data_IF_112890006141
#
_entry.id   IF_112890006141
#
_cell.length_a   1.000
_cell.length_b   1.000
_cell.length_c   1.000
_cell.angle_alpha   90.00
_cell.angle_beta   90.00
_cell.angle_gamma   90.00
#
_symmetry.space_group_name_H-M   'P 1'
#
loop_
_entity.id
_entity.type
_entity.pdbx_description
1 polymer ?
#
# COMPACT_ATOMS: atom_id res chain seq x y z
N UNK A 1 -20.25 67.41 9.15
CA UNK A 1 -19.02 66.88 8.74
C UNK A 1 -18.27 65.84 9.62
N UNK A 2 -18.79 65.41 10.99
CA UNK A 2 -18.58 65.16 11.87
C UNK A 2 -19.19 63.13 12.29
N UNK A 3 -20.44 63.26 11.60
CA UNK A 3 -21.03 62.06 11.29
C UNK A 3 -20.47 60.96 10.25
N UNK A 4 -20.15 61.43 9.09
CA UNK A 4 -19.44 60.71 7.96
C UNK A 4 -17.79 60.40 8.22
N UNK A 5 -17.24 60.54 9.07
CA UNK A 5 -16.18 60.02 9.72
C UNK A 5 -16.52 59.06 10.56
N UNK A 6 -16.70 59.07 11.11
CA UNK A 6 -17.67 57.43 12.15
C UNK A 6 -18.27 56.15 11.35
N UNK A 7 -18.81 56.95 10.60
CA UNK A 7 -18.96 55.91 9.32
C UNK A 7 -18.12 54.68 8.77
N UNK A 8 -16.76 55.83 8.23
CA UNK A 8 -15.39 55.67 7.53
C UNK A 8 -15.22 54.49 8.49
N UNK A 9 -14.78 54.98 9.96
CA UNK A 9 -13.93 54.31 10.81
C UNK A 9 -14.61 52.59 11.49
N UNK A 10 -15.98 52.76 11.44
CA UNK A 10 -17.07 51.34 11.62
C UNK A 10 -16.45 50.54 10.41
N UNK A 11 -16.51 50.94 9.12
CA UNK A 11 -16.80 50.21 8.39
C UNK A 11 -14.84 49.15 8.35
N UNK A 12 -13.52 50.19 8.21
CA UNK A 12 -12.50 49.96 8.40
C UNK A 12 -11.99 48.67 9.45
N UNK A 13 -12.83 48.98 10.36
CA UNK A 13 -12.46 48.04 11.32
C UNK A 13 -13.18 46.95 11.26
N UNK A 14 -14.48 46.80 10.86
CA UNK A 14 -15.05 45.56 9.90
C UNK A 14 -14.30 45.01 9.36
N UNK A 15 -13.41 45.53 8.36
CA UNK A 15 -12.64 44.71 7.28
C UNK A 15 -11.24 44.39 8.07
N UNK A 16 -10.88 44.77 8.82
CA UNK A 16 -9.53 44.65 9.62
C UNK A 16 -10.14 43.22 10.31
N UNK A 17 -11.13 42.81 11.11
CA UNK A 17 -11.48 42.01 11.72
C UNK A 17 -12.23 40.70 10.95
N UNK A 18 -12.49 40.82 9.65
CA UNK A 18 -12.42 40.00 8.98
C UNK A 18 -11.00 39.28 8.13
N UNK A 19 -10.35 40.39 8.10
CA UNK A 19 -9.01 39.65 7.71
C UNK A 19 -8.16 38.99 8.57
N UNK A 20 -8.53 38.94 9.81
CA UNK A 20 -7.59 37.69 11.27
C UNK A 20 -8.38 36.93 11.14
N UNK A 21 -9.31 36.31 10.55
CA UNK A 21 -10.30 34.79 10.67
C UNK A 21 -9.57 33.62 10.02
N UNK A 22 -9.10 33.85 8.98
CA UNK A 22 -7.63 33.20 7.98
C UNK A 22 -6.97 31.99 9.05
N UNK A 23 -8.00 31.42 9.18
CA UNK A 23 -7.05 30.44 10.63
C UNK A 23 -5.85 29.57 8.95
N UNK A 24 -5.33 29.77 9.76
CA UNK A 24 -3.70 28.49 9.33
C UNK A 24 -4.43 27.39 9.33
N UNK A 25 -5.14 27.07 8.43
CA UNK A 25 -5.28 25.63 8.27
C UNK A 25 -4.04 25.04 7.99
N UNK A 26 -3.48 24.37 8.62
CA UNK A 26 -2.49 23.28 8.62
C UNK A 26 -2.76 22.40 7.45
N UNK A 27 -2.00 23.23 6.02
CA UNK A 27 -2.28 22.01 4.88
C UNK A 27 -1.91 21.06 5.26
N UNK A 28 -2.93 19.87 5.20
CA UNK A 28 -2.50 18.02 5.10
C UNK A 28 -1.54 18.09 4.89
N UNK A 29 -0.30 17.47 5.25
CA UNK A 29 0.84 16.94 4.88
C UNK A 29 0.86 16.15 4.20
N UNK A 30 1.49 15.98 2.81
CA UNK A 30 1.10 14.74 1.86
C UNK A 30 1.50 14.07 2.70
N UNK A 31 0.53 12.45 2.50
CA UNK A 31 0.43 11.17 3.00
C UNK A 31 2.23 10.80 2.59
N UNK A 32 2.76 10.02 3.50
CA UNK A 32 3.67 9.66 3.23
C UNK A 32 3.53 8.32 1.96
N UNK A 33 4.47 7.78 1.48
CA UNK A 33 4.25 7.27 -0.18
C UNK A 33 4.33 5.74 0.67
N UNK A 34 3.49 4.57 -0.16
CA UNK A 34 3.63 3.30 0.69
C UNK A 34 5.15 2.70 0.70
N UNK A 35 5.42 2.66 1.95
CA UNK A 35 7.13 2.18 1.79
C UNK A 35 7.25 0.23 0.80
N UNK A 36 7.88 0.03 -0.02
CA UNK A 36 7.77 -1.32 -0.75
C UNK A 36 8.63 -1.86 -0.38
N UNK A 37 9.75 -1.50 0.42
CA UNK A 37 10.79 -1.98 0.43
C UNK A 37 10.68 -3.10 1.77
N UNK A 38 10.71 -4.07 1.88
CA UNK A 38 9.93 -4.91 3.09
C UNK A 38 10.83 -5.25 3.94
N UNK A 39 11.67 -5.56 5.09
CA UNK A 39 12.35 -6.22 5.72
C UNK A 39 11.38 -7.17 6.40
N UNK A 40 11.15 -8.14 6.37
CA UNK A 40 10.33 -9.79 6.98
C UNK A 40 9.56 -9.33 7.72
N UNK A 41 8.32 -9.05 7.10
CA UNK A 41 6.97 -8.93 7.41
C UNK A 41 6.14 -9.96 7.12
N UNK A 42 5.28 -10.27 9.05
CA UNK A 42 4.10 -11.00 8.83
C UNK A 42 3.09 -10.55 7.80
N UNK A 43 2.79 -11.32 6.94
CA UNK A 43 1.26 -10.97 6.24
C UNK A 43 0.19 -12.07 6.25
N UNK A 44 -0.98 -11.90 6.20
CA UNK A 44 -2.01 -12.77 5.95
C UNK A 44 -2.38 -12.47 4.58
N UNK A 45 -3.20 -13.33 3.57
CA UNK A 45 -3.45 -13.58 2.34
C UNK A 45 -4.73 -13.82 1.85
N UNK A 46 -5.44 -13.54 1.44
CA UNK A 46 -7.02 -14.18 1.03
C UNK A 46 -7.64 -14.06 0.04
N UNK A 47 -7.24 -14.64 -1.16
CA UNK A 47 -7.69 -14.73 -2.57
C UNK A 47 -8.54 -15.93 -2.85
N UNK A 48 -9.85 -15.45 -3.22
CA UNK A 48 -11.12 -16.40 -4.40
C UNK A 48 -11.20 -17.52 -3.01
N UNK A 49 -10.89 -17.49 -1.72
CA UNK A 49 -11.69 -18.19 -0.57
C UNK A 49 -10.13 -19.26 -0.11
N UNK A 50 -8.88 -18.75 -0.50
CA UNK A 50 -7.83 -19.42 0.12
C UNK A 50 -7.51 -18.55 0.72
N UNK A 51 -6.89 -18.98 1.90
CA UNK A 51 -6.16 -18.32 3.14
C UNK A 51 -4.93 -18.26 2.99
N UNK A 52 -3.66 -17.81 3.19
CA UNK A 52 -2.49 -18.50 3.98
C UNK A 52 -1.55 -16.82 4.63
N UNK A 53 -0.86 -17.49 5.19
CA UNK A 53 0.13 -16.41 6.22
C UNK A 53 1.19 -16.73 6.25
N UNK A 54 2.25 -16.05 6.46
CA UNK A 54 3.54 -16.09 6.46
C UNK A 54 4.66 -14.77 6.16
N UNK A 55 5.81 -15.35 5.87
CA UNK A 55 7.05 -14.07 6.13
C UNK A 55 7.33 -13.35 4.90
N UNK A 56 6.60 -12.42 4.90
CA UNK A 56 7.34 -11.51 3.01
C UNK A 56 8.48 -10.33 3.44
N UNK A 57 9.17 -10.90 2.76
CA UNK A 57 9.84 -9.83 2.06
C UNK A 57 10.27 -9.15 0.93
N UNK A 58 11.10 -7.88 0.76
CA UNK A 58 11.30 -7.41 -0.61
C UNK A 58 13.01 -6.62 -0.20
N UNK A 59 13.40 -6.81 -0.97
CA UNK A 59 14.37 -5.87 -0.93
C UNK A 59 14.52 -5.01 -1.99
N UNK A 60 16.10 -3.80 -2.14
CA UNK A 60 16.26 -3.23 -2.65
C UNK A 60 16.05 -3.08 -4.28
N UNK A 61 16.56 -4.76 -4.65
CA UNK A 61 17.13 -5.17 -5.74
C UNK A 61 16.03 -5.21 -6.24
N UNK A 62 14.61 -5.24 -6.08
CA UNK A 62 13.38 -5.99 -6.12
C UNK A 62 13.01 -7.53 -6.09
N UNK A 63 14.36 -8.16 -5.21
CA UNK A 63 13.95 -9.70 -4.81
C UNK A 63 12.89 -9.54 -4.20
N UNK A 64 11.65 -10.83 -4.23
CA UNK A 64 11.07 -10.75 -3.19
C UNK A 64 10.81 -12.25 -2.86
N UNK A 65 10.31 -12.64 -1.19
CA UNK A 65 10.67 -13.63 -0.73
C UNK A 65 9.24 -14.15 -0.17
N UNK A 66 8.75 -15.09 -0.31
CA UNK A 66 7.23 -15.36 0.83
C UNK A 66 7.46 -16.52 1.27
N UNK A 67 7.50 -16.71 2.55
CA UNK A 67 7.73 -17.73 3.55
C UNK A 67 6.48 -18.18 4.08
N UNK A 68 5.47 -19.35 3.59
CA UNK A 68 4.60 -19.66 4.12
C UNK A 68 4.49 -19.83 5.72
N UNK A 69 3.76 -20.27 6.45
CA UNK A 69 3.40 -20.08 7.58
C UNK A 69 2.09 -21.62 8.24
N UNK A 70 1.39 -20.52 7.48
CA UNK A 70 0.10 -21.56 7.22
C UNK A 70 -0.50 -21.60 6.02
N UNK A 71 -1.17 -22.56 5.56
CA UNK A 71 -1.64 -23.66 5.96
C UNK A 71 -0.57 -24.30 6.13
N UNK A 72 -0.82 -25.46 7.46
CA UNK A 72 0.48 -26.60 7.93
C UNK A 72 0.77 -27.73 6.68
N UNK A 73 0.12 -27.90 5.83
CA UNK A 73 0.54 -28.96 4.55
C UNK A 73 1.18 -28.36 3.96
N UNK A 74 1.73 -26.80 3.50
CA UNK A 74 2.93 -26.10 3.02
C UNK A 74 3.45 -25.43 3.57
N UNK A 75 3.36 -25.35 5.11
CA UNK A 75 4.39 -24.71 5.99
C UNK A 75 5.80 -24.82 5.60
N UNK A 76 6.49 -23.61 5.90
CA UNK A 76 7.88 -23.58 5.51
C UNK A 76 8.47 -23.90 3.79
N UNK A 77 7.55 -23.76 2.85
CA UNK A 77 7.02 -23.68 1.72
C UNK A 77 8.12 -22.13 1.42
N UNK A 78 9.01 -22.12 0.73
CA UNK A 78 9.65 -20.60 -0.10
C UNK A 78 9.42 -20.44 -1.27
N UNK A 79 8.70 -18.60 -1.92
CA UNK A 79 8.45 -18.59 -3.06
C UNK A 79 9.44 -17.56 -3.13
N UNK A 80 10.30 -17.46 -4.03
CA UNK A 80 11.74 -16.87 -4.19
C UNK A 80 10.94 -16.14 -5.65
N UNK A 81 10.95 -14.49 -5.99
CA UNK A 81 10.97 -14.00 -6.91
C UNK A 81 12.37 -13.08 -7.37
N UNK A 82 12.84 -13.70 -8.43
CA UNK A 82 13.93 -12.51 -8.97
C UNK A 82 13.72 -12.11 -10.54
N UNK A 83 13.32 -10.86 -10.85
CA UNK A 83 12.97 -10.04 -12.04
C UNK A 83 11.60 -11.13 -12.25
N UNK A 84 11.92 -11.80 -13.68
CA UNK A 84 10.89 -12.45 -13.92
C UNK A 84 10.97 -13.74 -13.55
N UNK A 85 11.65 -14.63 -13.31
CA UNK A 85 11.60 -15.93 -12.71
C UNK A 85 11.25 -16.30 -10.97
N UNK A 86 10.65 -17.32 -10.65
CA UNK A 86 10.33 -18.10 -9.66
C UNK A 86 11.23 -18.71 -9.21
N UNK A 87 11.43 -19.47 -8.01
CA UNK A 87 11.85 -20.83 -7.38
C UNK A 87 11.01 -20.96 -6.27
N UNK A 88 10.68 -22.09 -6.50
CA UNK A 88 9.35 -22.73 -5.52
C UNK A 88 10.77 -23.52 -4.51
N UNK A 89 10.37 -23.57 -3.42
CA UNK A 89 11.34 -24.52 -2.66
C UNK A 89 10.26 -25.00 -1.29
N UNK A 90 10.19 -26.51 -1.62
CA UNK A 90 9.42 -27.12 -0.26
C UNK A 90 10.10 -28.43 0.09
N UNK A 91 10.31 -28.65 1.62
CA UNK A 91 11.29 -29.22 2.11
C UNK A 91 12.53 -29.49 1.35
N UNK A 92 13.10 -28.16 1.23
CA UNK A 92 14.69 -28.84 0.52
C UNK A 92 14.74 -29.35 -1.24
N UNK A 93 13.83 -29.25 -1.55
CA UNK A 93 13.65 -29.51 -3.04
C UNK A 93 13.00 -28.54 -3.79
N UNK A 94 14.17 -27.82 -4.70
CA UNK A 94 13.92 -26.44 -5.34
C UNK A 94 13.45 -26.47 -6.64
N UNK A 95 12.10 -26.04 -7.39
CA UNK A 95 11.98 -25.66 -8.50
C UNK A 95 12.15 -24.50 -9.53
N UNK A 96 12.57 -24.13 -10.40
CA UNK A 96 12.26 -23.14 -10.90
C UNK A 96 10.93 -23.01 -11.93
N UNK A 97 9.93 -22.03 -11.42
CA UNK A 97 8.81 -21.64 -12.55
C UNK A 97 9.13 -20.61 -13.51
N UNK A 98 8.27 -20.48 -14.64
CA UNK A 98 8.51 -19.42 -15.41
C UNK A 98 7.87 -18.61 -14.95
N UNK A 99 7.70 -16.87 -15.21
CA UNK A 99 7.07 -15.94 -14.94
C UNK A 99 5.71 -16.32 -15.08
N UNK A 100 5.40 -16.63 -16.62
CA UNK A 100 4.03 -16.97 -16.88
C UNK A 100 3.27 -17.80 -16.36
N UNK A 101 3.89 -19.11 -15.64
CA UNK A 101 2.98 -19.76 -15.03
C UNK A 101 2.58 -19.50 -13.51
N UNK A 102 3.61 -18.63 -13.22
CA UNK A 102 3.50 -18.02 -11.98
C UNK A 102 2.56 -17.01 -11.55
N UNK A 103 2.34 -16.36 -12.84
CA UNK A 103 1.73 -14.81 -12.61
C UNK A 103 0.16 -14.69 -11.85
N UNK A 104 -0.15 -15.79 -13.23
CA UNK A 104 -1.84 -16.01 -12.22
C UNK A 104 -1.72 -16.99 -11.01
N UNK A 105 -0.63 -17.67 -10.54
CA UNK A 105 -0.71 -18.36 -9.03
C UNK A 105 -0.96 -17.00 -7.89
N UNK A 106 -1.40 -17.16 -6.95
CA UNK A 106 -1.52 -16.48 -5.82
C UNK A 106 -0.27 -15.65 -5.58
N UNK A 107 0.87 -16.32 -5.84
CA UNK A 107 1.57 -15.71 -4.86
C UNK A 107 2.31 -14.78 -6.00
N UNK A 108 1.88 -15.12 -7.45
CA UNK A 108 2.66 -13.86 -8.64
C UNK A 108 1.77 -13.02 -8.17
N UNK A 109 0.56 -12.72 -8.00
CA UNK A 109 -0.75 -11.73 -7.60
C UNK A 109 0.06 -11.18 -6.61
N UNK A 110 0.40 -11.65 -5.83
CA UNK A 110 0.63 -11.08 -4.26
C UNK A 110 1.98 -10.15 -4.77
N UNK A 111 2.75 -10.57 -5.44
CA UNK A 111 4.12 -10.01 -6.06
C UNK A 111 3.74 -9.05 -6.58
N UNK A 112 2.57 -8.80 -7.55
CA UNK A 112 2.48 -7.60 -8.53
C UNK A 112 1.72 -6.90 -8.33
N UNK A 113 1.00 -7.49 -6.93
CA UNK A 113 -0.48 -6.14 -6.30
C UNK A 113 1.43 -5.16 -5.59
N UNK A 114 2.14 -6.02 -5.11
CA UNK A 114 2.97 -5.01 -4.09
C UNK A 114 3.73 -3.72 -5.27
N UNK A 115 4.41 -4.69 -6.45
CA UNK A 115 5.35 -3.32 -7.11
C UNK A 115 4.81 -3.07 -7.78
N UNK A 116 3.00 -3.13 -7.89
CA UNK A 116 2.45 -1.89 -8.57
C UNK A 116 2.53 -0.63 -7.48
N UNK A 117 2.57 -0.72 -6.01
CA UNK A 117 2.47 0.00 -5.23
C UNK A 117 3.30 0.94 -5.40
N UNK A 118 4.79 1.00 -6.56
CA UNK A 118 5.71 1.98 -6.21
C UNK A 118 5.13 3.24 -6.92
N UNK A 119 4.71 3.05 -8.11
CA UNK A 119 3.86 3.94 -8.79
C UNK A 119 2.30 4.64 -8.36
N UNK A 120 1.85 4.19 -7.35
CA UNK A 120 0.79 4.36 -6.82
C UNK A 120 0.65 5.71 -6.51
N UNK A 121 -0.68 6.39 -6.62
CA UNK A 121 -0.55 7.92 -6.19
C UNK A 121 -2.13 7.72 -5.00
N UNK A 122 -2.01 8.88 -3.97
CA UNK A 122 -3.03 9.10 -3.18
C UNK A 122 -4.14 9.71 -3.75
N UNK A 123 -4.98 8.72 -3.38
CA UNK A 123 -6.88 9.31 -4.11
C UNK A 123 -7.78 9.21 -2.85
N UNK A 124 -8.73 9.77 -2.56
CA UNK A 124 -9.68 9.51 -1.68
C UNK A 124 -9.24 8.49 -0.25
N UNK A 125 -8.70 9.01 0.33
CA UNK A 125 -8.03 8.41 1.57
C UNK A 125 -7.02 7.11 1.21
N UNK A 126 -6.57 6.79 0.87
CA UNK A 126 -5.63 5.58 0.38
C UNK A 126 -4.90 5.61 -1.20
N UNK A 127 -3.94 5.04 -0.75
CA UNK A 127 -2.66 5.13 -1.98
C UNK A 127 -3.51 3.59 -3.44
N UNK A 128 -3.81 4.19 -4.48
CA UNK A 128 -4.39 3.59 -5.74
C UNK A 128 -3.05 3.19 -6.62
N UNK A 129 -3.28 2.53 -7.31
CA UNK A 129 -2.34 1.89 -8.47
C UNK A 129 -3.36 1.05 -9.65
N UNK A 130 -2.49 1.37 -11.04
CA UNK A 130 -3.36 0.16 -11.57
C UNK A 130 -2.51 -0.66 -12.49
N UNK A 131 -2.55 -1.44 -12.85
CA UNK A 131 -2.09 -2.75 -13.65
C UNK A 131 -1.82 -2.38 -15.19
N UNK A 132 -1.06 -3.19 -16.31
CA UNK A 132 -1.18 -2.72 -17.32
C UNK A 132 -2.99 -2.93 -18.59
N UNK A 133 -3.36 -4.22 -17.77
CA UNK A 133 -4.18 -4.92 -17.88
C UNK A 133 -6.08 -3.88 -17.69
N UNK A 134 -5.43 -2.84 -16.86
CA UNK A 134 -6.70 -2.25 -16.03
C UNK A 134 -7.01 -2.41 -14.44
N UNK A 135 -6.25 -3.24 -14.27
CA UNK A 135 -6.38 -4.09 -12.96
C UNK A 135 -6.64 -2.88 -11.74
N UNK A 136 -6.98 -2.45 -11.27
CA UNK A 136 -7.03 -1.67 -10.05
C UNK A 136 -6.45 -2.14 -8.68
N UNK A 137 -5.89 -1.50 -7.97
CA UNK A 137 -5.09 -1.63 -6.58
C UNK A 137 -5.11 -0.53 -6.02
N UNK A 138 -5.82 -1.26 -4.44
CA UNK A 138 -5.96 0.07 -3.76
C UNK A 138 -4.86 -0.33 -2.13
N UNK A 139 -4.45 0.64 -1.67
CA UNK A 139 -3.48 0.18 -0.40
C UNK A 139 -4.08 1.43 0.66
N UNK A 140 -4.23 0.65 2.17
CA UNK A 140 -3.69 1.87 3.31
C UNK A 140 -2.63 1.68 4.04
N UNK A 141 -1.96 3.13 4.29
CA UNK A 141 -1.16 2.86 5.04
C UNK A 141 -1.07 3.59 6.34
N UNK A 142 -0.23 3.33 7.43
CA UNK A 142 -0.30 4.26 7.99
C UNK A 142 0.44 5.22 8.31
N UNK A 143 0.83 6.66 9.29
CA UNK A 143 0.84 7.99 9.15
C UNK A 143 2.47 8.24 8.29
N UNK A 144 3.49 6.88 9.16
CA UNK A 144 4.81 6.53 8.22
C UNK A 144 4.86 5.89 7.21
N UNK A 145 3.93 5.37 6.50
CA UNK A 145 3.67 5.25 4.67
C UNK A 145 4.19 3.62 4.62
N UNK A 146 3.72 2.59 6.04
CA UNK A 146 3.86 1.43 6.74
C UNK A 146 3.06 0.76 5.65
N UNK A 147 2.11 0.04 4.98
CA UNK A 147 1.64 -0.49 4.66
C UNK A 147 0.56 -1.53 5.48
N UNK A 148 -0.68 -1.42 5.39
CA UNK A 148 -1.36 -2.48 6.34
C UNK A 148 -3.12 -3.19 5.76
N UNK A 149 -2.81 -2.58 4.51
CA UNK A 149 -3.98 -3.37 3.78
C UNK A 149 -3.54 -2.81 1.92
N UNK A 150 -3.42 -4.70 1.00
CA UNK A 150 -3.45 -4.30 0.15
C UNK A 150 -4.97 -4.91 -0.55
N UNK A 151 -5.82 -4.16 -1.54
CA UNK A 151 -7.05 -4.88 -1.89
C UNK A 151 -6.75 -4.69 -3.51
N UNK A 152 -6.87 -6.15 -4.17
CA UNK A 152 -7.65 -6.09 -5.73
C UNK A 152 -8.39 -6.63 -5.66
N UNK A 153 -9.98 -6.26 -5.99
CA UNK A 153 -11.17 -6.25 -6.41
C UNK A 153 -11.45 -7.58 -7.44
N UNK A 154 -10.83 -7.16 -8.56
CA UNK A 154 -10.88 -7.81 -9.77
C UNK A 154 -10.05 -9.34 -9.39
N UNK A 155 -9.07 -9.60 -8.74
CA UNK A 155 -8.89 -11.20 -8.22
C UNK A 155 -9.62 -11.23 -6.47
N UNK A 156 -10.22 -10.74 -6.24
CA UNK A 156 -10.76 -11.09 -4.86
C UNK A 156 -9.62 -11.18 -3.72
N UNK A 157 -8.42 -10.02 -4.17
CA UNK A 157 -7.39 -10.49 -3.36
C UNK A 157 -6.97 -9.60 -2.09
N UNK A 158 -6.71 -9.88 -0.82
CA UNK A 158 -6.86 -9.41 0.40
C UNK A 158 -5.19 -9.52 1.02
N UNK A 159 -4.03 -8.60 1.00
CA UNK A 159 -3.21 -8.88 1.87
C UNK A 159 -3.37 -7.86 3.09
N UNK A 160 -3.04 -8.51 4.24
CA UNK A 160 -3.02 -8.09 5.47
C UNK A 160 -1.66 -7.74 6.03
N UNK A 161 -1.35 -6.50 6.45
CA UNK A 161 0.07 -6.50 7.35
C UNK A 161 -0.10 -6.21 8.51
N UNK A 162 -0.83 -7.12 9.84
CA UNK A 162 -1.00 -6.68 10.82
C UNK A 162 0.29 -6.29 11.68
N UNK A 163 -0.22 -5.64 12.54
CA UNK A 163 1.35 -5.12 13.62
C UNK A 163 1.52 -6.52 14.28
N UNK A 164 3.06 -6.07 14.32
CA UNK A 164 3.92 -7.41 15.47
C UNK A 164 3.22 -6.87 16.98
N UNK A 165 2.77 -7.78 17.61
CA UNK A 165 2.34 -7.86 18.68
C UNK A 165 3.37 -7.68 19.66
#
# INVERSE_FOLDING_TARGET
MKLWLKRWQAVLLSCILAATGSGCGREPSAPVPPETVLEQQFCQVSMAGTEISGQYSRSLEGQSVFVVETPEEISGMQVHRSETEYTVTVTGLSVKCSGEAMEQSLFGRVFTALDALEDSVWNNGGWTASLSDGTGITARTEETGRITVITVPLWQLTIRFPEKR
#
